data_IF_759194075671
#
_entry.id   IF_759194075671
#
_cell.length_a   1.000
_cell.length_b   1.000
_cell.length_c   1.000
_cell.angle_alpha   90.00
_cell.angle_beta   90.00
_cell.angle_gamma   90.00
#
_symmetry.space_group_name_H-M   'P 1'
#
loop_
_entity.id
_entity.type
_entity.pdbx_description
1 polymer ?
#
# COMPACT_ATOMS: atom_id res chain seq x y z
N UNK A 1 -8.78 -12.98 -27.58
CA UNK A 1 -8.24 -11.51 -26.78
C UNK A 1 -8.56 -11.14 -25.45
N UNK A 2 -7.90 -11.55 -24.27
CA UNK A 2 -8.64 -11.02 -23.30
C UNK A 2 -7.77 -9.21 -22.45
N UNK A 3 -8.79 -8.50 -22.94
CA UNK A 3 -8.82 -7.18 -22.14
C UNK A 3 -8.55 -7.25 -20.86
N UNK A 4 -7.41 -7.44 -20.32
CA UNK A 4 -7.56 -7.31 -18.76
C UNK A 4 -8.01 -5.96 -18.19
N UNK A 5 -9.19 -6.09 -17.92
CA UNK A 5 -10.02 -4.48 -17.16
C UNK A 5 -8.74 -3.37 -16.61
N UNK A 6 -8.95 -2.38 -16.91
CA UNK A 6 -8.31 -0.88 -16.30
C UNK A 6 -8.23 -0.86 -14.67
N UNK A 7 -6.88 -0.70 -13.66
CA UNK A 7 -5.92 -1.02 -12.72
C UNK A 7 -6.41 -2.35 -12.02
N UNK A 8 -5.38 -2.85 -11.92
CA UNK A 8 -4.98 -3.68 -10.96
C UNK A 8 -4.67 -3.61 -9.44
N UNK A 9 -5.31 -2.61 -9.39
CA UNK A 9 -5.10 -1.35 -7.98
C UNK A 9 -5.68 -0.90 -7.33
N UNK A 10 -5.86 -0.56 -5.67
CA UNK A 10 -7.03 0.22 -4.80
C UNK A 10 -5.92 1.42 -4.44
N UNK A 11 -7.09 2.52 -4.14
CA UNK A 11 -6.56 3.38 -3.50
C UNK A 11 -6.83 3.46 -1.86
N UNK A 12 -6.05 3.19 -0.77
CA UNK A 12 -6.44 2.97 0.43
C UNK A 12 -5.99 3.98 1.32
N UNK A 13 -7.13 4.96 2.47
CA UNK A 13 -6.79 5.93 3.15
C UNK A 13 -5.68 5.08 4.07
N UNK A 14 -4.70 5.44 4.75
CA UNK A 14 -4.26 5.39 5.89
C UNK A 14 -3.67 6.22 6.74
N UNK A 15 -3.97 5.63 8.10
CA UNK A 15 -3.39 7.20 9.40
C UNK A 15 -1.70 7.01 9.10
N UNK A 16 -0.76 8.14 8.91
CA UNK A 16 0.21 7.81 8.63
C UNK A 16 1.06 7.78 7.48
N UNK A 17 0.10 7.74 6.53
CA UNK A 17 0.16 6.84 5.24
C UNK A 17 2.16 7.12 4.63
N UNK A 18 2.88 8.18 5.12
CA UNK A 18 3.82 8.72 4.52
C UNK A 18 5.11 7.26 5.29
N UNK A 19 4.50 7.34 6.18
CA UNK A 19 5.60 6.32 7.24
C UNK A 19 5.30 4.91 7.31
N UNK A 20 3.80 4.29 6.80
CA UNK A 20 3.94 3.29 6.38
C UNK A 20 4.17 2.92 4.74
N UNK A 21 4.19 3.90 4.05
CA UNK A 21 5.15 3.68 2.57
C UNK A 21 6.18 3.65 2.84
N UNK A 22 6.96 4.17 3.30
CA UNK A 22 8.63 4.28 3.45
C UNK A 22 8.78 2.76 4.73
N UNK A 23 8.12 2.29 5.17
CA UNK A 23 8.40 1.41 5.62
C UNK A 23 8.08 0.33 5.06
N UNK A 24 6.76 -0.14 4.33
CA UNK A 24 6.99 -0.36 3.06
C UNK A 24 7.93 -0.98 2.49
N UNK A 25 8.78 0.09 1.64
CA UNK A 25 9.51 -0.23 1.05
C UNK A 25 10.96 -0.18 1.49
N UNK A 26 11.13 -0.57 2.97
CA UNK A 26 11.98 -0.62 3.84
C UNK A 26 12.11 -2.33 3.43
N UNK A 27 10.89 -2.75 3.96
CA UNK A 27 10.80 -4.72 3.68
C UNK A 27 10.55 -4.74 2.59
N UNK A 28 11.26 -4.07 1.39
CA UNK A 28 11.15 -4.76 -0.22
C UNK A 28 9.64 -4.91 -1.04
N UNK A 29 9.18 -4.24 -0.36
CA UNK A 29 6.90 -4.67 -0.34
C UNK A 29 7.09 -3.39 -1.49
N UNK A 30 6.99 -3.50 -3.03
CA UNK A 30 6.54 -2.26 -4.00
C UNK A 30 5.54 -1.69 -3.90
N UNK A 31 5.01 -1.20 -3.02
CA UNK A 31 3.95 -0.22 -3.31
C UNK A 31 4.74 1.43 -3.86
N UNK A 32 3.57 1.47 -4.92
CA UNK A 32 3.72 2.77 -5.89
C UNK A 32 2.90 3.99 -4.84
N UNK A 33 4.06 4.97 -4.67
CA UNK A 33 3.26 6.54 -3.60
C UNK A 33 3.11 7.05 -4.85
N UNK A 34 1.70 7.47 -4.80
CA UNK A 34 1.16 9.12 -5.54
C UNK A 34 0.43 10.23 -4.86
N UNK A 35 1.45 10.10 -3.31
CA UNK A 35 0.89 11.26 -2.42
C UNK A 35 1.28 12.61 -2.78
N UNK A 36 2.26 12.85 -4.37
CA UNK A 36 2.31 13.97 -4.67
C UNK A 36 1.65 14.27 -5.68
N UNK A 37 0.14 13.86 -5.45
CA UNK A 37 -0.91 14.57 -6.16
C UNK A 37 -1.78 15.72 -4.80
N UNK A 38 -1.60 16.74 -4.98
CA UNK A 38 -1.98 17.62 -4.04
C UNK A 38 -3.68 17.98 -3.38
N UNK A 39 -4.24 16.68 -3.20
CA UNK A 39 -5.66 16.46 -3.06
C UNK A 39 -5.33 14.93 -2.27
N UNK A 40 -4.35 14.02 -2.53
CA UNK A 40 -4.56 12.82 -1.51
C UNK A 40 -3.52 12.31 -0.86
N UNK A 41 -3.66 13.11 0.21
CA UNK A 41 -2.91 13.48 1.90
C UNK A 41 -3.55 12.26 2.49
N UNK A 42 -2.34 11.20 2.83
CA UNK A 42 -3.03 9.80 3.43
C UNK A 42 -3.46 8.62 2.55
N UNK A 43 -3.21 8.98 0.74
CA UNK A 43 -3.48 7.46 0.56
C UNK A 43 -2.63 6.75 0.01
N UNK A 44 -2.51 5.85 -0.08
CA UNK A 44 -1.58 4.44 -0.89
C UNK A 44 -1.73 4.26 -1.92
N UNK A 45 -1.38 3.77 -2.66
CA UNK A 45 -2.15 2.46 -4.12
C UNK A 45 -1.73 1.60 -4.11
N UNK A 46 -2.40 0.85 -3.64
CA UNK A 46 -1.75 -1.11 -3.52
C UNK A 46 -2.19 -1.66 -4.90
N UNK A 47 -1.45 -2.00 -5.51
CA UNK A 47 -1.38 -3.32 -6.74
C UNK A 47 -1.47 -4.73 -6.23
N UNK A 48 -2.96 -5.19 -6.46
CA UNK A 48 -3.23 -6.57 -6.37
C UNK A 48 -2.15 -7.58 -7.01
N UNK A 49 -1.79 -8.35 -6.37
CA UNK A 49 -0.59 -9.10 -6.79
C UNK A 49 -1.32 -10.74 -6.45
N UNK A 50 -0.19 -11.12 -6.36
CA UNK A 50 -0.68 -12.41 -5.90
C UNK A 50 -1.37 -12.82 -4.37
N UNK A 51 -2.04 -13.82 -4.40
CA UNK A 51 -2.36 -14.01 -3.35
C UNK A 51 -1.56 -14.09 -1.54
N UNK A 52 -0.27 -14.64 -2.19
CA UNK A 52 1.13 -14.47 -1.27
C UNK A 52 1.22 -13.17 -0.97
N UNK A 53 2.09 -12.53 -1.85
CA UNK A 53 1.90 -10.91 -1.48
C UNK A 53 1.11 -10.17 -0.74
N UNK A 54 -0.38 -10.19 -1.29
CA UNK A 54 -1.46 -9.66 -0.31
C UNK A 54 -1.21 -9.97 0.63
N UNK A 55 -1.35 -10.98 1.34
CA UNK A 55 -0.89 -11.81 2.61
C UNK A 55 0.28 -11.06 3.25
N UNK A 56 1.50 -10.94 2.27
CA UNK A 56 2.65 -9.98 3.30
C UNK A 56 2.46 -8.86 3.75
N UNK A 57 2.10 -7.99 2.40
CA UNK A 57 1.35 -6.60 2.18
C UNK A 57 0.50 -6.16 3.57
N UNK A 58 -0.39 -7.37 3.89
CA UNK A 58 -1.41 -6.94 5.19
C UNK A 58 -0.74 -7.63 6.26
N UNK A 59 0.06 -8.29 6.69
CA UNK A 59 0.62 -8.66 8.08
C UNK A 59 1.47 -7.26 7.91
N UNK A 60 2.64 -6.89 6.90
CA UNK A 60 3.69 -6.14 7.29
C UNK A 60 2.90 -4.34 7.60
N UNK A 61 1.41 -4.51 7.12
CA UNK A 61 0.78 -3.01 7.59
C UNK A 61 0.42 -3.58 9.08
N UNK A 62 -0.28 -4.75 9.39
CA UNK A 62 -0.97 -4.66 10.94
C UNK A 62 0.58 -4.70 11.80
N UNK A 63 1.60 -5.27 11.57
CA UNK A 63 2.61 -5.04 12.63
C UNK A 63 2.88 -3.62 12.67
N UNK A 64 3.44 -2.88 11.17
CA UNK A 64 3.50 -1.13 11.77
C UNK A 64 2.46 -0.50 12.88
N UNK A 65 0.90 -0.88 12.35
CA UNK A 65 0.03 -0.45 13.51
C UNK A 65 0.14 -0.38 14.68
N UNK A 66 0.83 -1.97 15.10
CA UNK A 66 0.94 -2.86 16.41
C UNK A 66 1.92 -2.27 16.98
N UNK A 67 3.38 -2.17 16.41
CA UNK A 67 4.36 -1.69 16.68
C UNK A 67 4.48 -0.15 17.04
N UNK A 68 3.65 0.49 16.16
CA UNK A 68 3.50 1.98 16.57
C UNK A 68 2.87 2.42 17.94
N UNK A 69 1.75 1.65 18.17
CA UNK A 69 1.10 1.72 19.02
C UNK A 69 0.11 3.35 18.83
N UNK A 70 -0.67 2.75 17.57
CA UNK A 70 -1.48 4.17 17.11
C UNK A 70 -3.21 3.24 17.58
#
# INVERSE_FOLDING_TARGET
STFHSDANFILVKFIRAQELFDYLISEKIIARNRSNVELCNDSIRITIGLKSENKELIQKIKIFYTENNV
#
